data_IF_215894430073
#
_entry.id   IF_215894430073
#
_cell.length_a   1.000
_cell.length_b   1.000
_cell.length_c   1.000
_cell.angle_alpha   90.00
_cell.angle_beta   90.00
_cell.angle_gamma   90.00
#
_symmetry.space_group_name_H-M   'P 1'
#
loop_
_entity.id
_entity.type
_entity.pdbx_description
1 polymer ?
#
# COMPACT_ATOMS: atom_id res chain seq x y z
N UNK A 1 58.45 34.82 14.56
CA UNK A 1 56.97 35.41 14.44
C UNK A 1 55.96 34.09 13.55
N UNK A 2 54.89 34.35 14.27
CA UNK A 2 54.13 33.38 13.85
C UNK A 2 53.09 33.89 12.78
N UNK A 3 53.21 33.86 11.59
CA UNK A 3 52.33 33.93 10.66
C UNK A 3 50.81 33.39 10.64
N UNK A 4 49.65 33.87 11.48
CA UNK A 4 48.69 33.00 11.67
C UNK A 4 47.82 33.90 10.33
N UNK A 5 47.54 32.90 9.46
CA UNK A 5 46.79 33.19 8.32
C UNK A 5 45.27 33.66 9.10
N UNK A 6 44.70 34.92 8.42
CA UNK A 6 43.76 35.33 8.86
C UNK A 6 42.68 34.60 8.08
N UNK A 7 42.15 33.61 8.28
CA UNK A 7 40.80 32.86 6.89
C UNK A 7 39.67 33.60 7.79
N UNK A 8 39.47 34.31 6.88
CA UNK A 8 38.14 35.40 6.96
C UNK A 8 37.22 34.18 6.18
N UNK A 9 35.94 33.72 7.09
CA UNK A 9 35.07 32.65 5.88
C UNK A 9 33.85 33.97 5.66
N UNK A 10 34.56 34.64 4.34
CA UNK A 10 33.49 35.62 3.12
C UNK A 10 32.48 34.50 3.17
N UNK A 11 31.19 34.49 2.77
CA UNK A 11 30.27 33.78 2.38
C UNK A 11 28.86 33.87 2.63
N UNK A 12 27.81 34.09 1.99
CA UNK A 12 26.69 34.56 2.53
C UNK A 12 26.14 33.18 2.59
N UNK A 13 26.32 32.28 2.95
CA UNK A 13 25.88 30.47 2.63
C UNK A 13 24.44 30.64 4.02
N UNK A 14 23.32 30.71 3.86
CA UNK A 14 21.98 31.01 4.69
C UNK A 14 22.68 29.68 6.10
N UNK A 15 22.96 30.58 7.33
CA UNK A 15 23.62 30.15 8.10
C UNK A 15 22.29 29.42 9.08
N UNK A 16 22.66 28.07 9.53
CA UNK A 16 22.03 26.31 10.04
C UNK A 16 21.33 27.64 11.33
N UNK A 17 20.34 27.99 11.98
CA UNK A 17 19.67 28.79 13.14
C UNK A 17 19.10 27.59 13.57
N UNK A 18 18.41 28.49 15.15
CA UNK A 18 17.92 27.64 16.07
C UNK A 18 16.61 27.19 15.70
N UNK A 19 15.98 28.22 14.76
CA UNK A 19 14.52 27.64 14.13
C UNK A 19 14.51 26.30 13.50
N UNK A 20 15.70 26.23 12.79
CA UNK A 20 15.77 25.00 12.08
C UNK A 20 16.20 23.80 12.97
N UNK A 21 15.86 23.73 14.39
CA UNK A 21 16.19 22.35 15.25
C UNK A 21 15.54 22.14 16.02
N UNK A 22 14.62 21.56 16.65
CA UNK A 22 13.68 20.72 17.50
C UNK A 22 14.39 19.94 18.69
N UNK A 23 14.63 20.09 20.01
CA UNK A 23 15.02 18.61 20.80
C UNK A 23 13.73 17.86 21.18
N UNK A 24 14.19 16.26 20.97
CA UNK A 24 13.40 15.35 20.98
C UNK A 24 14.25 14.71 22.32
N UNK A 25 13.52 14.92 23.77
CA UNK A 25 13.75 14.67 24.62
C UNK A 25 14.34 13.04 24.78
N UNK A 26 13.29 12.27 24.52
CA UNK A 26 13.52 10.71 24.75
C UNK A 26 14.59 10.48 24.14
N UNK A 27 15.70 11.05 23.30
CA UNK A 27 16.69 10.61 22.83
C UNK A 27 18.25 11.10 22.75
N UNK A 28 17.97 12.34 24.00
CA UNK A 28 18.86 12.91 23.66
C UNK A 28 19.52 13.39 22.45
N UNK A 29 18.44 13.69 21.75
CA UNK A 29 19.39 14.33 20.35
C UNK A 29 18.08 15.57 19.36
N UNK A 30 18.76 16.49 18.65
CA UNK A 30 17.94 16.99 18.20
C UNK A 30 17.51 16.75 16.49
N UNK A 31 16.08 17.01 16.22
CA UNK A 31 15.83 16.79 14.91
C UNK A 31 15.94 18.31 13.85
N UNK A 32 16.71 18.11 12.84
CA UNK A 32 17.13 19.14 11.95
C UNK A 32 15.60 19.04 11.43
N UNK A 33 14.46 20.39 11.44
CA UNK A 33 13.44 20.48 11.05
C UNK A 33 13.49 20.40 9.35
N UNK A 34 14.50 20.90 8.35
CA UNK A 34 14.28 20.79 6.56
C UNK A 34 14.37 19.21 6.43
N UNK A 35 14.91 18.67 6.91
CA UNK A 35 15.28 17.06 6.52
C UNK A 35 14.55 15.98 7.88
N UNK A 36 14.26 16.64 8.63
CA UNK A 36 13.57 15.67 10.01
C UNK A 36 14.38 14.50 10.51
N UNK A 37 15.69 14.81 10.36
CA UNK A 37 16.91 14.17 10.67
C UNK A 37 17.39 14.28 12.05
N UNK A 38 17.47 12.93 12.79
CA UNK A 38 18.19 13.50 14.30
C UNK A 38 19.60 13.51 14.28
N UNK A 39 20.05 14.48 14.84
CA UNK A 39 21.64 15.21 15.15
C UNK A 39 21.80 14.91 16.34
N UNK A 40 23.01 14.33 16.86
CA UNK A 40 23.86 14.22 17.96
C UNK A 40 23.62 15.73 18.75
N UNK A 41 23.58 15.90 19.97
CA UNK A 41 23.32 17.93 20.39
C UNK A 41 24.76 17.87 20.16
N UNK A 42 25.77 17.63 20.54
CA UNK A 42 26.99 17.95 19.97
C UNK A 42 27.04 18.06 18.67
N UNK A 43 27.37 17.80 17.72
CA UNK A 43 27.07 18.30 16.50
C UNK A 43 26.64 19.52 16.09
N UNK A 44 25.24 19.67 16.76
CA UNK A 44 24.36 20.81 16.95
C UNK A 44 25.36 22.44 17.70
N UNK A 45 25.66 21.76 19.13
CA UNK A 45 26.49 22.66 19.77
C UNK A 45 27.80 23.09 19.06
N UNK A 46 28.06 22.39 18.32
CA UNK A 46 29.32 22.94 17.53
C UNK A 46 29.16 24.00 16.40
N UNK A 47 27.83 23.95 16.09
CA UNK A 47 26.99 25.07 14.74
C UNK A 47 26.08 25.83 15.09
N UNK A 48 25.81 25.92 16.59
CA UNK A 48 24.75 26.78 16.97
C UNK A 48 25.80 27.76 17.98
N UNK A 49 25.18 28.89 18.36
CA UNK A 49 25.98 29.66 19.47
C UNK A 49 25.64 29.06 20.92
N UNK A 50 26.15 29.53 21.79
CA UNK A 50 25.75 29.17 23.23
C UNK A 50 24.72 30.39 23.31
N UNK A 51 23.49 29.86 24.11
CA UNK A 51 22.47 30.72 24.56
C UNK A 51 22.76 31.30 26.19
N UNK A 52 22.94 32.73 26.75
CA UNK A 52 22.71 33.48 27.78
C UNK A 52 21.65 32.17 28.65
N UNK A 53 21.92 32.14 30.05
CA UNK A 53 20.97 31.78 31.00
C UNK A 53 20.60 32.97 31.58
N UNK A 54 18.90 32.69 31.79
CA UNK A 54 18.45 34.08 31.97
C UNK A 54 17.91 33.70 33.07
N UNK A 55 17.22 34.28 34.07
CA UNK A 55 16.73 34.35 35.35
C UNK A 55 14.95 34.64 35.12
N UNK A 56 14.28 34.55 36.19
CA UNK A 56 12.86 34.52 35.77
C UNK A 56 12.56 35.85 35.69
N UNK A 57 12.82 36.54 35.32
CA UNK A 57 13.00 38.36 34.73
C UNK A 57 13.36 37.98 33.23
N UNK A 58 13.93 37.46 32.63
CA UNK A 58 14.59 37.40 31.29
C UNK A 58 16.17 38.26 31.18
N UNK A 59 16.42 38.44 32.47
CA UNK A 59 17.95 38.73 32.70
C UNK A 59 18.64 37.99 32.45
N UNK A 60 20.29 37.97 31.72
CA UNK A 60 21.40 37.15 31.95
C UNK A 60 21.66 36.84 33.39
N UNK A 61 22.33 35.90 33.70
CA UNK A 61 22.66 35.19 34.68
C UNK A 61 24.03 35.53 34.99
N UNK A 62 24.64 36.52 35.28
CA UNK A 62 26.32 36.71 35.70
C UNK A 62 27.04 35.54 36.77
N UNK A 63 28.49 35.01 36.24
CA UNK A 63 29.14 34.74 37.08
C UNK A 63 29.75 35.90 38.10
N UNK A 64 30.62 35.24 38.97
CA UNK A 64 31.10 36.16 40.15
C UNK A 64 32.27 36.78 39.11
N UNK A 65 32.43 37.02 38.03
CA UNK A 65 33.23 37.83 37.31
C UNK A 65 32.36 38.47 36.38
N UNK A 66 31.37 38.44 36.80
CA UNK A 66 30.00 39.47 35.78
C UNK A 66 30.29 39.42 34.91
N UNK A 67 30.39 38.01 33.93
CA UNK A 67 30.17 37.19 32.56
C UNK A 67 28.87 36.34 32.56
N UNK A 68 28.33 37.02 31.42
CA UNK A 68 26.65 35.55 31.38
C UNK A 68 27.44 34.06 31.20
N UNK A 69 26.71 33.48 32.17
CA UNK A 69 26.47 32.24 32.10
C UNK A 69 25.74 31.79 30.99
N UNK A 70 26.25 30.83 30.27
CA UNK A 70 25.70 30.35 29.18
C UNK A 70 25.78 28.59 28.99
N UNK A 71 24.13 28.27 28.50
CA UNK A 71 24.01 26.84 28.12
C UNK A 71 23.91 26.28 27.02
N UNK A 72 24.26 25.37 26.46
CA UNK A 72 24.85 24.82 25.29
C UNK A 72 23.72 24.88 24.45
N UNK A 73 23.74 24.99 23.03
CA UNK A 73 22.60 25.01 22.04
C UNK A 73 21.20 23.93 22.13
N UNK A 74 22.03 22.88 22.33
CA UNK A 74 21.00 21.58 22.33
C UNK A 74 20.50 21.58 23.47
N UNK A 75 21.18 22.41 25.14
CA UNK A 75 20.14 22.09 26.22
C UNK A 75 18.72 23.48 26.20
N UNK A 76 19.41 24.31 25.62
CA UNK A 76 18.55 25.74 25.48
C UNK A 76 17.20 25.01 24.32
N UNK A 77 17.24 24.43 23.49
CA UNK A 77 16.55 23.55 22.33
C UNK A 77 15.84 23.09 23.40
N UNK A 78 16.19 22.18 24.43
CA UNK A 78 15.40 21.50 25.31
C UNK A 78 14.21 21.93 26.17
N UNK A 79 15.07 23.12 26.54
CA UNK A 79 13.77 23.61 27.78
C UNK A 79 12.79 24.71 26.74
N UNK A 80 13.14 25.27 25.69
CA UNK A 80 12.36 25.96 24.83
C UNK A 80 11.69 25.89 23.50
N UNK A 81 11.89 24.62 22.79
CA UNK A 81 11.49 23.93 21.43
C UNK A 81 11.50 22.62 21.31
N UNK A 82 11.49 21.80 22.33
CA UNK A 82 11.08 20.31 22.62
C UNK A 82 9.98 19.93 22.15
N UNK A 83 10.10 18.52 21.75
CA UNK A 83 9.15 17.47 21.06
C UNK A 83 9.13 16.21 21.67
N UNK A 84 7.59 15.89 22.36
CA UNK A 84 8.22 14.65 22.87
C UNK A 84 7.47 13.38 21.98
N UNK A 85 6.98 13.64 21.36
CA UNK A 85 6.40 12.22 20.28
C UNK A 85 6.60 12.56 18.66
N UNK A 86 7.26 12.39 17.58
CA UNK A 86 7.17 11.98 15.93
C UNK A 86 6.12 11.28 15.45
N UNK A 87 5.28 11.26 14.39
CA UNK A 87 4.50 10.42 13.59
C UNK A 87 4.85 10.86 12.09
N UNK A 88 4.38 10.21 11.25
CA UNK A 88 4.16 10.37 10.16
C UNK A 88 2.71 10.78 9.72
N UNK A 89 1.88 11.48 9.62
CA UNK A 89 0.54 11.75 9.42
C UNK A 89 0.33 13.13 8.80
N UNK A 90 -0.25 12.90 7.31
CA UNK A 90 -0.51 13.84 6.35
C UNK A 90 -1.84 14.31 6.72
N UNK A 91 -2.49 15.28 6.30
CA UNK A 91 -3.04 16.50 6.96
C UNK A 91 -2.95 16.90 8.30
N UNK A 92 -2.24 16.96 9.11
CA UNK A 92 -1.83 17.20 10.31
C UNK A 92 -0.71 18.25 10.02
N UNK A 93 -0.45 19.23 11.00
CA UNK A 93 0.28 20.35 11.00
C UNK A 93 1.56 20.27 11.20
N UNK A 94 2.80 20.57 10.90
CA UNK A 94 4.25 20.02 11.26
C UNK A 94 4.54 19.60 12.60
N UNK A 95 3.97 20.68 13.41
CA UNK A 95 3.61 20.74 15.10
C UNK A 95 2.11 20.37 15.17
N UNK A 96 2.11 19.20 15.92
CA UNK A 96 0.60 18.73 16.66
C UNK A 96 0.53 18.70 17.97
N UNK A 97 -0.20 19.50 18.49
CA UNK A 97 -0.10 20.53 19.70
C UNK A 97 -1.31 19.64 20.28
N UNK A 98 -0.92 19.40 22.15
CA UNK A 98 -1.89 18.43 22.82
C UNK A 98 -1.89 17.70 22.94
N UNK A 99 -1.67 16.38 21.57
CA UNK A 99 -1.51 15.12 21.48
C UNK A 99 -0.02 14.68 21.47
N UNK A 100 -0.58 13.40 21.58
CA UNK A 100 1.15 12.71 21.26
C UNK A 100 0.17 11.43 21.01
N UNK A 101 1.13 10.84 19.68
CA UNK A 101 1.25 9.82 18.74
C UNK A 101 1.84 8.56 19.74
N UNK A 102 1.29 7.58 20.03
CA UNK A 102 1.71 6.73 20.51
C UNK A 102 0.81 4.95 19.67
N UNK A 103 1.90 4.29 19.58
CA UNK A 103 1.34 2.99 18.83
C UNK A 103 0.23 2.97 17.54
N UNK A 104 0.54 3.87 16.88
CA UNK A 104 -0.76 4.31 16.02
C UNK A 104 -2.15 5.19 16.72
N UNK A 105 -2.65 5.32 17.77
CA UNK A 105 -3.39 5.58 18.20
C UNK A 105 -2.95 7.10 18.90
N UNK A 106 -4.01 8.32 19.50
CA UNK A 106 -3.63 9.53 20.34
C UNK A 106 -3.84 9.61 21.85
N UNK A 107 -3.16 9.83 22.30
CA UNK A 107 -3.11 10.24 23.77
C UNK A 107 -2.96 12.20 23.76
N UNK A 108 -4.53 12.69 24.48
CA UNK A 108 -4.44 13.95 24.83
C UNK A 108 -3.77 14.12 25.69
N UNK A 109 -2.73 14.91 25.72
CA UNK A 109 -2.02 15.91 26.42
C UNK A 109 -1.79 17.14 26.37
N UNK A 110 -2.38 17.59 27.22
CA UNK A 110 -1.93 19.17 27.09
C UNK A 110 -0.67 19.54 27.28
N UNK A 111 -0.15 21.01 26.60
CA UNK A 111 1.10 21.54 26.75
C UNK A 111 2.26 20.39 25.79
N UNK A 112 2.18 19.17 25.66
CA UNK A 112 2.65 18.04 25.04
C UNK A 112 2.69 18.33 23.34
N UNK A 113 3.66 18.03 22.27
CA UNK A 113 4.01 18.48 21.02
C UNK A 113 4.51 16.85 20.06
N UNK A 114 3.66 16.30 19.46
CA UNK A 114 4.29 15.65 18.39
C UNK A 114 4.22 15.92 17.03
N UNK A 115 6.06 16.11 16.55
CA UNK A 115 6.38 16.53 15.35
C UNK A 115 5.89 15.76 13.98
N UNK A 116 5.54 16.17 13.44
CA UNK A 116 4.82 15.43 11.71
C UNK A 116 6.30 15.20 11.28
N UNK A 117 6.80 14.17 10.68
CA UNK A 117 7.60 14.19 10.20
C UNK A 117 6.83 13.49 8.12
N UNK A 118 5.64 13.69 8.05
CA UNK A 118 5.20 14.23 6.99
C UNK A 118 5.87 15.45 6.25
N UNK A 119 5.92 15.72 5.35
CA UNK A 119 6.41 16.73 4.25
C UNK A 119 5.36 17.07 3.45
N UNK A 120 4.71 18.00 3.08
CA UNK A 120 3.99 18.39 1.85
C UNK A 120 4.68 18.95 0.69
N UNK A 121 4.35 18.40 -0.66
CA UNK A 121 4.84 18.45 -1.82
C UNK A 121 4.58 20.38 -1.70
N UNK A 122 5.83 20.45 -2.46
CA UNK A 122 6.41 21.90 -3.12
C UNK A 122 4.99 22.36 -3.94
N UNK A 123 4.77 23.82 -3.39
CA UNK A 123 3.88 24.73 -4.32
C UNK A 123 4.22 25.07 -5.71
N UNK A 124 3.59 24.32 -7.01
CA UNK A 124 4.11 24.53 -8.18
C UNK A 124 3.34 25.22 -8.87
N UNK A 125 3.98 26.47 -9.75
CA UNK A 125 2.49 27.52 -10.04
C UNK A 125 2.23 26.66 -11.57
N UNK A 126 1.21 26.44 -11.92
CA UNK A 126 0.27 25.45 -13.43
C UNK A 126 -0.54 25.92 -13.61
N UNK A 127 -1.57 25.70 -15.10
CA UNK A 127 -2.78 26.21 -15.24
C UNK A 127 -3.07 24.39 -15.66
N UNK A 128 -4.69 24.33 -14.70
CA UNK A 128 -5.73 23.33 -14.72
C UNK A 128 -5.95 23.04 -16.38
N UNK A 129 -6.38 24.19 -17.32
CA UNK A 129 -6.33 24.33 -18.64
C UNK A 129 -5.97 23.78 -19.48
N UNK A 130 -4.36 23.85 -18.98
CA UNK A 130 -3.16 23.26 -20.18
C UNK A 130 -3.06 21.84 -19.90
N UNK A 131 -3.60 20.99 -18.89
CA UNK A 131 -3.64 19.64 -18.39
C UNK A 131 -4.21 18.79 -19.67
N UNK A 132 -4.80 19.18 -20.51
CA UNK A 132 -5.76 18.23 -21.27
C UNK A 132 -5.10 17.23 -21.80
N UNK A 133 -4.06 16.98 -22.18
CA UNK A 133 -3.09 16.67 -23.13
C UNK A 133 -3.05 15.08 -22.73
N UNK A 134 -2.68 15.39 -20.92
CA UNK A 134 -2.50 14.15 -19.89
C UNK A 134 -3.91 13.97 -19.79
N UNK A 135 -4.87 14.44 -19.44
CA UNK A 135 -6.64 13.88 -19.13
C UNK A 135 -6.82 13.16 -20.39
N UNK A 136 -7.02 13.73 -21.94
CA UNK A 136 -7.01 13.20 -22.96
C UNK A 136 -6.24 11.45 -23.04
N UNK A 137 -4.83 11.41 -23.00
CA UNK A 137 -4.20 10.09 -22.71
C UNK A 137 -4.63 9.52 -21.82
N UNK A 138 -4.97 9.41 -20.56
CA UNK A 138 -5.73 8.69 -19.66
C UNK A 138 -7.27 8.08 -20.53
N UNK A 139 -7.98 8.60 -20.91
CA UNK A 139 -9.21 8.70 -21.68
C UNK A 139 -9.17 7.80 -23.06
N UNK A 140 -7.79 7.73 -23.45
CA UNK A 140 -7.51 7.12 -24.59
C UNK A 140 -7.19 5.88 -24.27
N UNK A 141 -6.36 5.80 -23.08
CA UNK A 141 -5.81 4.74 -22.37
C UNK A 141 -6.92 3.60 -21.95
N UNK A 142 -7.80 4.38 -21.17
CA UNK A 142 -8.83 3.48 -20.72
C UNK A 142 -10.36 3.87 -20.74
N UNK A 143 -10.78 4.29 -21.60
CA UNK A 143 -12.11 4.70 -21.94
C UNK A 143 -13.15 4.65 -21.02
N UNK A 144 -13.61 3.68 -20.14
CA UNK A 144 -14.74 3.58 -20.12
C UNK A 144 -14.63 3.91 -17.54
N UNK A 145 -13.33 3.69 -17.66
CA UNK A 145 -12.43 4.50 -16.11
C UNK A 145 -11.87 5.32 -16.16
N UNK A 146 -11.72 5.82 -17.14
CA UNK A 146 -10.52 7.27 -16.57
C UNK A 146 -10.76 8.24 -15.92
N UNK A 147 -11.70 7.88 -15.94
CA UNK A 147 -12.83 9.51 -14.75
C UNK A 147 -12.48 8.85 -13.09
N UNK A 148 -12.74 6.90 -13.27
CA UNK A 148 -12.63 6.94 -11.80
C UNK A 148 -11.08 6.94 -11.19
N UNK A 149 -10.22 7.04 -12.46
CA UNK A 149 -8.66 6.69 -12.08
C UNK A 149 -8.16 8.30 -11.82
N UNK A 150 -8.73 9.17 -12.72
CA UNK A 150 -8.18 10.35 -12.02
C UNK A 150 -8.67 11.38 -11.12
N UNK A 151 -10.43 10.94 -10.55
CA UNK A 151 -10.54 11.23 -9.36
C UNK A 151 -9.68 10.19 -8.41
N UNK A 152 -9.58 9.12 -8.91
CA UNK A 152 -8.76 8.63 -7.30
C UNK A 152 -7.27 9.39 -7.30
N UNK A 153 -6.67 10.09 -8.54
CA UNK A 153 -5.43 10.23 -8.41
C UNK A 153 -5.41 11.90 -7.32
N UNK A 154 -6.69 12.76 -8.15
CA UNK A 154 -6.74 13.57 -7.69
C UNK A 154 -7.12 13.88 -5.89
N UNK A 155 -7.74 12.90 -5.34
CA UNK A 155 -8.27 12.88 -4.44
C UNK A 155 -7.27 12.44 -3.34
N UNK A 156 -6.05 11.52 -3.67
CA UNK A 156 -4.66 11.70 -3.20
C UNK A 156 -3.92 12.83 -2.65
N UNK A 157 -4.02 13.43 -4.30
CA UNK A 157 -3.27 15.34 -4.05
C UNK A 157 -3.77 15.84 -3.26
N UNK A 158 -5.49 16.39 -3.20
CA UNK A 158 -6.23 16.82 -2.36
C UNK A 158 -6.64 16.52 -1.11
N UNK A 159 -6.73 15.03 -0.61
CA UNK A 159 -6.74 14.60 0.39
C UNK A 159 -6.06 13.29 1.15
N UNK A 160 -4.25 13.41 0.98
CA UNK A 160 -3.42 12.94 0.86
C UNK A 160 -4.00 11.75 3.01
N UNK A 161 -4.55 12.59 3.70
CA UNK A 161 -4.89 11.94 4.90
C UNK A 161 -6.15 11.09 4.64
N UNK A 162 -7.00 10.93 3.71
CA UNK A 162 -8.05 9.61 3.45
C UNK A 162 -7.44 8.79 2.64
N UNK A 163 -7.34 7.69 3.60
CA UNK A 163 -6.73 6.10 2.68
C UNK A 163 -8.25 5.83 2.03
N UNK A 164 -7.95 5.30 0.65
CA UNK A 164 -8.74 4.87 -0.33
C UNK A 164 -8.90 3.48 0.02
N UNK A 165 -10.32 3.14 -0.02
CA UNK A 165 -10.63 1.60 0.29
C UNK A 165 -9.96 0.39 -0.82
N UNK A 166 -9.57 0.66 -2.03
CA UNK A 166 -9.24 0.25 -3.01
C UNK A 166 -7.68 0.64 -3.52
N UNK A 167 -6.51 -0.17 -4.21
CA UNK A 167 -5.78 0.15 -5.00
C UNK A 167 -6.02 0.21 -6.69
N UNK A 168 -5.12 1.01 -7.28
CA UNK A 168 -5.39 0.89 -8.94
C UNK A 168 -4.46 -0.50 -9.53
N UNK A 169 -5.12 -0.78 -10.54
CA UNK A 169 -4.24 -2.13 -11.32
C UNK A 169 -4.66 -1.69 -12.58
N UNK A 170 -3.72 -0.80 -13.12
CA UNK A 170 -3.40 -0.67 -15.08
C UNK A 170 -2.72 -1.58 -15.75
N UNK A 171 -2.95 -2.41 -16.17
CA UNK A 171 -2.93 -2.89 -17.16
C UNK A 171 -2.71 -2.74 -18.73
N UNK A 172 -2.03 -3.38 -19.34
CA UNK A 172 -2.10 -3.08 -20.94
C UNK A 172 -0.67 -3.41 -21.61
N UNK A 173 -0.41 -3.01 -22.60
CA UNK A 173 0.88 -3.65 -23.46
C UNK A 173 1.59 -2.84 -23.15
N UNK A 174 3.38 -3.24 -22.99
CA UNK A 174 4.11 -2.59 -22.61
C UNK A 174 4.24 -1.49 -23.28
N UNK A 175 5.28 -0.02 -23.49
CA UNK A 175 5.25 0.66 -24.30
C UNK A 175 3.79 2.25 -24.93
N UNK A 176 2.74 1.60 -24.16
CA UNK A 176 1.46 2.94 -23.99
C UNK A 176 1.51 3.83 -23.00
N UNK A 177 2.58 4.22 -22.27
CA UNK A 177 2.75 5.07 -21.36
C UNK A 177 2.39 4.95 -19.91
N UNK A 178 2.38 3.84 -19.82
CA UNK A 178 1.76 3.81 -17.88
C UNK A 178 2.12 4.25 -16.87
N UNK A 179 3.60 4.11 -16.91
CA UNK A 179 4.65 4.83 -16.16
C UNK A 179 4.49 6.30 -16.19
N UNK A 180 4.37 6.51 -17.65
CA UNK A 180 4.78 8.27 -18.21
C UNK A 180 3.53 9.13 -17.51
N UNK A 181 2.03 8.39 -17.61
CA UNK A 181 1.22 9.10 -16.91
C UNK A 181 1.43 9.12 -15.59
N UNK A 182 1.91 8.17 -14.80
CA UNK A 182 1.85 8.69 -13.36
C UNK A 182 2.84 9.60 -12.59
N UNK A 183 3.99 9.76 -13.85
CA UNK A 183 5.07 10.78 -13.62
C UNK A 183 4.63 11.92 -12.32
N UNK A 184 3.63 12.77 -13.22
CA UNK A 184 3.30 14.11 -12.56
C UNK A 184 2.39 13.83 -11.27
N UNK A 185 2.30 12.77 -11.07
CA UNK A 185 1.72 12.05 -9.24
C UNK A 185 3.49 12.72 -8.51
N UNK A 186 4.13 12.19 -8.81
CA UNK A 186 5.70 12.58 -7.83
C UNK A 186 5.42 13.58 -7.50
N UNK A 187 5.83 14.66 -8.83
CA UNK A 187 5.65 16.45 -8.09
C UNK A 187 4.38 16.27 -7.25
N UNK A 188 2.91 15.88 -7.78
CA UNK A 188 1.31 16.29 -6.82
C UNK A 188 1.57 16.23 -5.45
N UNK A 189 1.98 14.72 -4.85
CA UNK A 189 2.17 14.24 -3.83
C UNK A 189 3.72 14.67 -3.11
N UNK A 190 4.65 14.79 -3.80
CA UNK A 190 6.04 15.34 -3.33
C UNK A 190 6.85 13.73 -3.28
N UNK A 191 8.43 14.13 -3.82
CA UNK A 191 8.64 13.13 -4.22
C UNK A 191 9.22 12.07 -2.71
N UNK A 192 8.83 12.37 -2.10
CA UNK A 192 9.30 11.56 -0.42
C UNK A 192 7.63 10.97 -0.58
N UNK A 193 6.94 11.40 -0.84
CA UNK A 193 5.47 10.29 -0.70
C UNK A 193 4.57 9.84 -1.81
N UNK A 194 6.26 9.57 -2.78
CA UNK A 194 5.69 8.72 -3.95
C UNK A 194 6.36 7.83 -3.38
N UNK A 195 6.09 6.31 -3.65
CA UNK A 195 7.15 5.46 -3.56
C UNK A 195 6.95 4.45 -4.32
N UNK A 196 8.79 3.90 -5.20
CA UNK A 196 8.65 3.16 -5.86
C UNK A 196 9.13 1.52 -5.48
N UNK A 197 8.41 0.54 -5.59
CA UNK A 197 9.03 -0.81 -5.23
C UNK A 197 8.88 -2.11 -6.63
N UNK A 198 9.83 -2.71 -6.70
CA UNK A 198 9.33 -3.96 -7.12
C UNK A 198 8.55 -4.96 -6.48
N UNK A 199 8.05 -6.01 -6.89
CA UNK A 199 6.98 -7.09 -6.30
C UNK A 199 7.84 -7.55 -5.12
N UNK A 200 9.45 -7.88 -5.59
CA UNK A 200 10.19 -8.27 -4.12
C UNK A 200 10.48 -7.48 -3.25
N UNK A 201 10.46 -6.56 -3.68
CA UNK A 201 10.73 -5.53 -2.14
C UNK A 201 9.83 -5.29 -1.45
N UNK A 202 8.39 -5.61 -1.70
CA UNK A 202 6.87 -5.71 -0.76
C UNK A 202 7.26 -7.06 0.06
N UNK A 203 7.96 -8.25 0.26
CA UNK A 203 8.30 -8.93 0.61
C UNK A 203 9.48 -8.89 1.81
N UNK A 204 10.27 -8.31 1.63
CA UNK A 204 10.94 -7.17 2.45
C UNK A 204 10.54 -7.14 3.81
N UNK A 205 11.27 -7.88 5.16
CA UNK A 205 11.24 -7.02 6.60
C UNK A 205 11.10 -5.68 6.58
N UNK A 206 11.78 -5.11 5.54
CA UNK A 206 11.87 -3.44 5.53
C UNK A 206 10.90 -2.66 4.68
N UNK A 207 9.47 -2.15 5.57
CA UNK A 207 8.72 -1.98 4.90
C UNK A 207 8.45 -0.37 4.84
N UNK A 208 9.69 0.50 4.79
CA UNK A 208 9.42 2.06 4.82
C UNK A 208 8.77 2.92 4.04
N UNK A 209 8.62 1.94 2.66
CA UNK A 209 7.70 2.20 1.68
C UNK A 209 6.02 2.73 2.30
N UNK A 210 5.68 2.14 3.38
CA UNK A 210 4.26 2.38 3.58
C UNK A 210 4.28 3.96 4.21
N UNK A 211 5.19 4.27 4.47
CA UNK A 211 5.35 5.86 4.54
C UNK A 211 5.38 6.64 3.03
N UNK A 212 4.32 6.69 2.98
CA UNK A 212 3.96 7.08 1.35
C UNK A 212 2.21 6.88 1.01
N UNK A 213 1.72 7.83 0.14
CA UNK A 213 0.37 8.68 -0.02
C UNK A 213 0.06 7.77 -1.19
N UNK A 214 1.32 7.34 -2.09
CA UNK A 214 1.09 6.40 -3.55
C UNK A 214 2.12 5.89 -3.34
N UNK A 215 2.19 4.58 -3.81
CA UNK A 215 3.08 3.35 -3.54
C UNK A 215 2.55 2.82 -5.20
N UNK A 216 3.65 2.76 -6.08
CA UNK A 216 4.02 2.49 -7.04
C UNK A 216 4.33 0.75 -7.12
N UNK A 217 4.04 -0.20 -7.48
CA UNK A 217 4.38 -1.69 -7.82
C UNK A 217 4.59 -1.57 -8.93
N UNK A 218 5.85 -1.64 -9.65
CA UNK A 218 6.36 -2.14 -11.31
C UNK A 218 6.36 -3.33 -11.24
N UNK A 219 5.85 -4.11 -12.35
CA UNK A 219 6.21 -5.28 -12.71
C UNK A 219 5.92 -6.86 -12.15
N UNK A 220 4.94 -6.48 -11.81
CA UNK A 220 4.38 -7.55 -10.84
C UNK A 220 4.11 -9.01 -11.20
N UNK A 221 4.95 -9.30 -12.08
CA UNK A 221 4.92 -10.82 -12.60
C UNK A 221 6.81 -10.97 -12.48
N UNK A 222 7.60 -10.42 -12.31
CA UNK A 222 9.04 -10.76 -12.66
C UNK A 222 9.54 -11.36 -11.15
N UNK A 223 8.57 -12.35 -10.92
CA UNK A 223 9.17 -13.08 -9.49
C UNK A 223 9.24 -14.81 -9.61
N UNK A 224 10.07 -15.09 -10.77
CA UNK A 224 10.94 -16.66 -10.61
C UNK A 224 10.11 -17.81 -11.33
N UNK A 225 10.34 -18.93 -11.30
CA UNK A 225 9.90 -19.83 -11.77
C UNK A 225 8.42 -20.58 -10.93
N UNK A 226 8.23 -20.36 -10.17
CA UNK A 226 7.37 -20.20 -8.65
C UNK A 226 6.18 -19.12 -8.78
N UNK A 227 5.62 -19.30 -9.98
CA UNK A 227 4.53 -17.94 -10.75
C UNK A 227 3.26 -18.14 -10.13
N UNK A 228 2.44 -19.48 -9.28
CA UNK A 228 1.84 -19.13 -8.50
C UNK A 228 1.85 -18.33 -6.89
N UNK A 229 2.68 -19.19 -6.18
CA UNK A 229 2.86 -18.78 -4.90
C UNK A 229 3.72 -17.29 -4.77
N UNK A 230 4.14 -16.61 -5.88
CA UNK A 230 4.76 -15.56 -6.06
C UNK A 230 3.38 -14.46 -5.80
N UNK A 231 2.39 -14.69 -6.63
CA UNK A 231 1.57 -13.79 -7.03
C UNK A 231 -0.08 -13.72 -5.76
N UNK A 232 0.01 -14.90 -5.49
CA UNK A 232 -1.08 -15.07 -3.95
C UNK A 232 0.09 -14.58 -3.07
N UNK A 233 1.35 -14.59 -2.74
CA UNK A 233 2.30 -13.78 -1.69
C UNK A 233 1.88 -12.47 -1.89
N UNK A 234 1.99 -11.74 -3.25
CA UNK A 234 2.14 -10.11 -3.74
C UNK A 234 0.46 -9.93 -2.71
N UNK A 235 -0.69 -10.50 -3.19
CA UNK A 235 -1.94 -10.51 -2.58
C UNK A 235 -2.02 -10.43 -0.92
N UNK A 236 -1.41 -11.83 -0.65
CA UNK A 236 -1.51 -11.82 1.04
C UNK A 236 -0.61 -10.21 1.46
N UNK A 237 0.33 -10.18 1.02
CA UNK A 237 1.05 -9.13 1.53
C UNK A 237 0.43 -7.65 1.66
N UNK A 238 -0.22 -7.19 0.17
CA UNK A 238 -1.05 -6.05 0.26
C UNK A 238 -1.90 -5.85 0.89
N UNK A 239 -2.54 -7.21 1.01
CA UNK A 239 -3.35 -7.20 1.78
C UNK A 239 -4.10 -6.26 3.07
N UNK A 240 -3.02 -6.54 4.07
CA UNK A 240 -2.70 -6.49 5.17
C UNK A 240 -2.47 -4.78 5.43
N UNK A 241 -1.42 -4.20 4.40
CA UNK A 241 -1.65 -2.87 3.85
C UNK A 241 -3.13 -1.53 3.41
N UNK A 242 -3.96 -2.35 2.48
CA UNK A 242 -4.94 -2.66 1.71
C UNK A 242 -6.07 -2.84 2.76
N UNK A 243 -6.11 -3.49 3.80
CA UNK A 243 -7.42 -4.12 4.58
C UNK A 243 -7.73 -2.84 4.83
N UNK A 244 -9.40 -2.83 5.72
CA UNK A 244 -10.06 -1.93 6.82
C UNK A 244 -10.43 -2.95 7.79
N UNK A 245 -10.31 -2.89 9.07
CA UNK A 245 -8.79 -2.28 9.62
C UNK A 245 -7.46 -3.47 9.17
N UNK A 246 -6.17 -2.56 9.54
CA UNK A 246 -5.96 -1.46 10.48
C UNK A 246 -5.76 -0.11 10.29
N UNK A 247 -6.16 0.92 11.06
CA UNK A 247 -6.14 2.73 10.89
C UNK A 247 -4.96 2.65 11.26
N UNK A 248 -3.68 2.13 11.29
CA UNK A 248 -1.93 1.97 11.93
C UNK A 248 -1.20 0.44 11.26
N UNK A 249 -0.18 1.01 10.89
CA UNK A 249 0.58 0.03 10.20
C UNK A 249 2.09 0.45 11.10
N UNK A 250 2.06 -1.19 11.19
CA UNK A 250 3.82 -1.10 11.81
C UNK A 250 5.09 -1.23 10.86
N UNK A 251 5.87 0.01 10.81
CA UNK A 251 6.67 -0.04 9.99
C UNK A 251 8.19 -0.13 10.86
N UNK A 252 9.26 -0.91 9.96
CA UNK A 252 9.63 -1.43 9.89
C UNK A 252 11.08 -1.05 9.48
N UNK A 253 12.48 0.17 10.13
CA UNK A 253 13.08 1.12 8.84
C UNK A 253 14.75 0.48 9.56
N UNK A 254 15.95 0.46 8.58
CA UNK A 254 16.56 -0.26 9.10
C UNK A 254 17.33 0.94 9.66
N UNK A 255 18.34 0.44 11.10
CA UNK A 255 18.53 1.08 12.26
C UNK A 255 17.93 2.23 13.12
N UNK A 256 16.97 1.83 12.83
CA UNK A 256 15.80 2.31 14.23
C UNK A 256 14.79 1.58 14.45
N UNK A 257 14.08 2.35 15.84
CA UNK A 257 13.51 0.70 16.42
C UNK A 257 12.30 0.77 15.41
N UNK A 258 11.22 -0.45 15.74
CA UNK A 258 10.24 -0.64 14.71
C UNK A 258 8.62 0.67 15.45
N UNK A 259 8.44 1.29 14.64
CA UNK A 259 7.36 2.10 15.43
C UNK A 259 6.04 2.00 14.75
N UNK A 260 5.09 2.48 14.88
CA UNK A 260 3.20 2.62 14.19
C UNK A 260 3.48 3.99 13.75
N UNK A 261 2.67 4.47 12.17
CA UNK A 261 2.16 4.95 11.53
C UNK A 261 0.82 4.88 11.44
N UNK A 262 0.22 6.21 10.71
CA UNK A 262 -1.26 6.23 10.52
C UNK A 262 -1.69 5.70 9.06
N UNK A 263 -2.38 4.41 8.77
CA UNK A 263 -2.26 4.04 7.78
C UNK A 263 -3.16 5.08 7.11
N UNK A 264 -2.30 5.36 5.87
CA UNK A 264 -2.56 6.78 4.77
C UNK A 264 -2.11 5.99 3.69
N UNK A 265 -2.10 4.60 3.54
CA UNK A 265 -1.50 4.13 2.40
C UNK A 265 -2.32 4.35 1.09
N UNK A 266 -1.53 4.69 0.09
CA UNK A 266 -2.41 4.40 -1.71
C UNK A 266 -1.75 3.41 -2.06
N UNK A 267 -2.11 2.46 -3.38
CA UNK A 267 -1.04 1.74 -3.79
C UNK A 267 -1.83 1.83 -5.73
N UNK A 268 -0.72 1.33 -6.60
CA UNK A 268 -0.61 1.99 -8.05
C UNK A 268 -0.67 0.50 -8.19
N UNK A 269 -0.51 -0.60 -9.05
CA UNK A 269 0.05 -1.43 -9.40
C UNK A 269 -0.19 -1.53 -11.00
N UNK A 270 1.23 -1.37 -11.74
CA UNK A 270 1.28 -1.61 -13.19
C UNK A 270 1.73 -2.66 -13.70
N UNK A 271 1.15 -3.47 -14.44
CA UNK A 271 1.11 -4.70 -15.35
C UNK A 271 1.20 -4.96 -16.61
N UNK A 272 1.74 -6.00 -17.46
CA UNK A 272 1.49 -6.11 -18.95
C UNK A 272 0.55 -7.57 -18.88
N UNK A 273 0.43 -7.95 -17.67
CA UNK A 273 -0.25 -9.18 -18.46
C UNK A 273 -1.81 -8.99 -17.39
N UNK A 274 -2.48 -9.95 -18.02
CA UNK A 274 -4.38 -10.19 -17.14
C UNK A 274 -3.87 -11.05 -16.35
N UNK A 275 -2.92 -11.96 -15.76
CA UNK A 275 -2.80 -12.96 -14.85
C UNK A 275 -1.98 -12.38 -13.82
N UNK A 276 -1.90 -11.12 -13.57
CA UNK A 276 -0.71 -10.59 -12.73
C UNK A 276 -0.86 -10.40 -11.36
N UNK A 277 -2.05 -10.90 -10.37
CA UNK A 277 -2.32 -10.65 -9.71
C UNK A 277 -3.64 -12.24 -9.66
N UNK A 278 -3.23 -12.53 -8.33
CA UNK A 278 -4.44 -13.28 -7.27
C UNK A 278 -5.48 -12.64 -7.05
N UNK A 279 -6.78 -13.04 -7.16
CA UNK A 279 -7.49 -12.23 -6.12
C UNK A 279 -8.93 -13.19 -6.25
N UNK A 280 -9.36 -12.72 -5.28
CA UNK A 280 -10.41 -13.74 -4.89
C UNK A 280 -11.82 -12.99 -5.27
N UNK A 281 -12.71 -13.92 -5.95
CA UNK A 281 -14.11 -13.60 -6.80
C UNK A 281 -14.91 -12.35 -6.28
N UNK A 282 -14.97 -12.09 -4.51
CA UNK A 282 -15.39 -11.13 -3.53
C UNK A 282 -14.42 -10.29 -3.55
N UNK A 283 -13.28 -10.23 -3.61
CA UNK A 283 -12.38 -8.64 -3.71
C UNK A 283 -12.71 -7.66 -3.72
N UNK A 284 -12.66 -6.70 -2.63
CA UNK A 284 -13.09 -5.42 -2.80
C UNK A 284 -12.39 -4.73 -2.89
N UNK A 285 -10.93 -4.68 -3.25
CA UNK A 285 -9.61 -4.06 -2.82
C UNK A 285 -9.05 -3.38 -3.99
N UNK A 286 -9.15 -4.22 -4.79
CA UNK A 286 -8.45 -3.61 -6.42
C UNK A 286 -10.05 -2.73 -7.15
N UNK A 287 -9.25 -1.89 -7.87
CA UNK A 287 -9.89 -1.47 -8.94
C UNK A 287 -8.89 -1.76 -10.58
N UNK A 288 -9.56 -2.49 -11.23
CA UNK A 288 -8.42 -3.12 -12.20
C UNK A 288 -8.82 -2.40 -13.77
N UNK A 289 -7.85 -2.12 -14.21
CA UNK A 289 -8.34 -1.61 -15.63
C UNK A 289 -7.36 -1.95 -16.87
N UNK A 290 -7.73 -2.74 -17.89
CA UNK A 290 -6.76 -2.87 -19.29
C UNK A 290 -7.10 -2.31 -19.81
N UNK A 291 -6.00 -1.30 -20.59
CA UNK A 291 -6.09 -0.93 -21.88
C UNK A 291 -5.74 -1.94 -23.02
N UNK A 292 -6.54 -2.06 -24.24
CA UNK A 292 -6.18 -2.48 -25.14
C UNK A 292 -5.86 -1.30 -26.35
N UNK A 293 -5.34 -0.47 -25.84
CA UNK A 293 -4.16 0.18 -26.85
C UNK A 293 -2.65 -0.21 -27.42
N UNK A 294 -2.63 -0.25 -29.15
CA UNK A 294 -1.60 -0.85 -29.24
C UNK A 294 -0.63 -0.01 -29.26
N UNK A 295 0.59 -0.41 -29.27
CA UNK A 295 2.39 0.46 -28.80
C UNK A 295 2.68 0.69 -30.03
N UNK A 296 2.20 1.18 -31.00
CA UNK A 296 2.37 0.87 -32.51
C UNK A 296 1.45 1.72 -32.96
N UNK A 297 0.69 2.54 -31.82
CA UNK A 297 0.08 3.60 -32.06
C UNK A 297 0.56 5.57 -31.14
N UNK A 298 1.67 4.88 -30.32
CA UNK A 298 2.48 5.51 -29.68
C UNK A 298 4.22 5.39 -30.13
N UNK A 299 3.98 5.57 -30.91
CA UNK A 299 5.57 5.87 -31.43
C UNK A 299 6.43 6.63 -30.96
N UNK A 300 7.62 6.82 -31.10
CA UNK A 300 8.98 7.45 -30.68
C UNK A 300 9.01 8.89 -30.83
N UNK A 301 8.25 9.30 -31.87
CA UNK A 301 8.30 10.84 -31.73
C UNK A 301 6.95 11.33 -30.83
N UNK A 302 5.80 10.49 -30.97
CA UNK A 302 4.90 10.93 -29.95
C UNK A 302 5.16 11.13 -28.62
N UNK A 303 6.28 9.77 -27.91
CA UNK A 303 6.86 10.04 -26.58
C UNK A 303 8.14 11.20 -26.64
N UNK A 304 8.51 11.60 -27.51
CA UNK A 304 9.59 12.81 -27.44
C UNK A 304 8.84 13.97 -27.04
N UNK A 305 7.64 13.88 -28.06
CA UNK A 305 7.16 15.19 -28.07
C UNK A 305 6.19 15.53 -26.40
N UNK A 306 5.83 14.48 -25.81
CA UNK A 306 5.12 14.48 -24.79
C UNK A 306 5.95 14.57 -23.38
N UNK A 307 7.16 13.92 -23.73
CA UNK A 307 8.42 14.53 -22.31
C UNK A 307 8.89 15.89 -22.50
N UNK A 308 9.09 16.11 -23.87
CA UNK A 308 9.38 17.28 -24.52
C UNK A 308 8.01 18.52 -23.74
N UNK A 309 6.75 17.99 -23.58
CA UNK A 309 5.99 19.03 -22.98
C UNK A 309 5.57 18.83 -21.08
N UNK A 310 5.96 17.76 -20.91
CA UNK A 310 6.66 17.80 -19.57
C UNK A 310 7.32 18.48 -19.05
N UNK A 311 8.59 18.38 -19.36
CA UNK A 311 10.00 19.00 -19.25
C UNK A 311 9.91 20.80 -19.35
N UNK A 312 8.55 21.22 -20.45
CA UNK A 312 8.15 22.54 -20.34
C UNK A 312 7.13 22.91 -19.78
N UNK A 313 6.84 22.91 -18.61
CA UNK A 313 5.41 23.06 -17.58
C UNK A 313 4.65 22.20 -17.72
N UNK A 314 4.49 21.03 -18.61
CA UNK A 314 3.06 20.18 -18.51
C UNK A 314 2.93 19.82 -16.82
N UNK A 315 4.34 18.97 -16.19
CA UNK A 315 3.81 18.45 -15.11
C UNK A 315 3.24 19.62 -13.97
N UNK A 316 3.58 20.89 -14.26
CA UNK A 316 2.94 21.73 -13.33
C UNK A 316 1.43 21.96 -13.53
N UNK A 317 1.17 21.80 -15.14
CA UNK A 317 -0.07 22.13 -15.44
C UNK A 317 -1.10 20.82 -15.25
N UNK A 318 -0.76 19.64 -15.37
CA UNK A 318 -1.65 18.39 -14.66
C UNK A 318 -1.15 18.32 -12.88
N UNK A 319 -0.30 18.84 -11.68
CA UNK A 319 -0.06 18.78 -10.86
C UNK A 319 -1.98 20.10 -10.52
N UNK A 320 -1.88 21.19 -11.11
CA UNK A 320 -2.72 22.34 -10.84
C UNK A 320 -4.21 20.97 -11.55
N UNK A 321 -4.32 21.03 -12.28
CA UNK A 321 -5.56 20.36 -12.63
C UNK A 321 -5.60 18.98 -11.49
N UNK A 322 -5.31 18.32 -11.14
CA UNK A 322 -5.10 17.57 -10.13
C UNK A 322 -6.01 17.88 -8.51
N UNK A 323 -5.54 19.03 -8.64
CA UNK A 323 -5.45 20.33 -7.27
C UNK A 323 -7.03 20.63 -7.24
N UNK A 324 -7.22 21.17 -8.57
CA UNK A 324 -8.75 21.43 -8.69
C UNK A 324 -9.69 20.75 -9.49
N UNK A 325 -9.28 19.65 -9.47
CA UNK A 325 -10.52 18.28 -10.07
C UNK A 325 -11.62 18.13 -9.29
N UNK A 326 -12.77 17.77 -9.60
CA UNK A 326 -14.07 18.45 -8.47
C UNK A 326 -14.31 16.39 -8.54
N UNK A 327 -14.31 16.52 -7.04
CA UNK A 327 -14.40 15.61 -6.53
C UNK A 327 -15.40 15.10 -5.35
N UNK A 328 -16.65 15.86 -5.79
CA UNK A 328 -18.15 16.09 -4.79
C UNK A 328 -18.56 14.39 -5.03
N UNK A 329 -18.48 13.80 -6.04
CA UNK A 329 -19.31 12.67 -6.76
C UNK A 329 -18.32 11.71 -5.85
N UNK A 330 -16.92 11.73 -5.67
CA UNK A 330 -15.72 10.91 -5.69
C UNK A 330 -15.77 10.34 -3.73
N UNK A 331 -16.27 9.27 -3.41
CA UNK A 331 -15.63 8.83 -2.18
C UNK A 331 -14.67 7.82 -2.66
N UNK A 332 -13.70 7.74 -1.62
CA UNK A 332 -12.29 7.07 -1.96
C UNK A 332 -12.23 5.97 -0.76
N UNK A 333 -13.71 6.01 0.02
CA UNK A 333 -14.15 4.71 1.02
C UNK A 333 -15.20 3.73 0.08
N UNK A 334 -15.84 4.19 -0.82
CA UNK A 334 -16.58 3.19 -1.01
C UNK A 334 -15.99 2.05 -1.90
N UNK A 335 -16.63 1.19 -1.81
CA UNK A 335 -16.17 -0.24 -2.81
C UNK A 335 -15.91 0.17 -4.28
N UNK A 336 -14.84 -0.57 -4.80
CA UNK A 336 -15.17 -0.23 -6.05
C UNK A 336 -15.67 -0.23 -6.93
N UNK A 337 -16.33 -0.38 -8.35
CA UNK A 337 -16.85 -0.66 -9.46
C UNK A 337 -15.93 -2.21 -9.71
N UNK A 338 -16.85 -3.19 -10.15
CA UNK A 338 -16.39 -4.38 -10.56
C UNK A 338 -16.10 -3.83 -12.22
N UNK A 339 -15.17 -3.87 -12.73
CA UNK A 339 -15.16 -3.99 -14.36
C UNK A 339 -15.08 -5.08 -15.05
N UNK A 340 -15.13 -5.00 -16.38
CA UNK A 340 -14.76 -6.23 -17.06
C UNK A 340 -13.97 -7.17 -16.88
N UNK A 341 -12.82 -6.29 -16.80
CA UNK A 341 -11.01 -6.89 -16.45
C UNK A 341 -11.07 -7.19 -15.26
N UNK A 342 -11.76 -7.09 -14.08
CA UNK A 342 -11.54 -7.75 -12.96
C UNK A 342 -12.33 -9.23 -12.93
N UNK A 343 -13.21 -9.15 -13.42
CA UNK A 343 -14.27 -10.57 -14.23
C UNK A 343 -13.05 -11.52 -14.60
N UNK A 344 -12.35 -10.78 -15.52
CA UNK A 344 -11.64 -11.56 -16.65
C UNK A 344 -10.46 -11.89 -15.79
N UNK A 345 -9.66 -11.55 -14.90
CA UNK A 345 -8.80 -11.37 -14.32
C UNK A 345 -8.62 -12.35 -13.41
N UNK A 346 -9.78 -12.43 -12.51
CA UNK A 346 -10.15 -13.42 -11.68
C UNK A 346 -10.28 -15.05 -12.46
N UNK A 347 -11.07 -14.84 -13.73
CA UNK A 347 -11.56 -16.24 -14.39
C UNK A 347 -9.89 -16.52 -15.01
N UNK A 348 -8.99 -15.65 -15.69
CA UNK A 348 -7.95 -16.32 -16.08
C UNK A 348 -7.15 -16.65 -15.06
N UNK A 349 -7.05 -16.33 -13.73
CA UNK A 349 -6.29 -17.28 -12.32
C UNK A 349 -6.71 -18.42 -12.60
N UNK A 350 -8.24 -18.32 -12.24
CA UNK A 350 -8.27 -20.25 -12.15
C UNK A 350 -7.40 -21.03 -13.02
N UNK A 351 -7.58 -20.68 -14.29
CA UNK A 351 -6.61 -21.65 -15.39
C UNK A 351 -7.19 -23.06 -15.86
N UNK A 352 -6.40 -23.59 -16.43
CA UNK A 352 -6.92 -25.14 -16.82
C UNK A 352 -7.33 -26.23 -15.91
N UNK A 353 -6.90 -26.24 -14.89
CA UNK A 353 -7.33 -27.27 -13.78
C UNK A 353 -8.49 -27.02 -12.93
N UNK A 354 -8.79 -25.19 -13.54
CA UNK A 354 -10.18 -25.16 -12.65
C UNK A 354 -11.37 -25.82 -13.26
N UNK A 355 -10.97 -25.18 -14.82
CA UNK A 355 -11.68 -25.60 -15.82
C UNK A 355 -11.88 -27.09 -16.24
N UNK A 356 -11.10 -28.10 -15.63
CA UNK A 356 -11.53 -29.02 -16.00
C UNK A 356 -12.37 -29.90 -14.59
N UNK A 357 -11.93 -29.58 -13.62
CA UNK A 357 -12.15 -29.74 -12.45
C UNK A 357 -14.10 -29.24 -12.33
N UNK A 358 -13.86 -28.39 -12.69
CA UNK A 358 -15.55 -27.96 -13.05
C UNK A 358 -16.80 -28.65 -14.33
N UNK A 359 -15.89 -29.18 -14.95
CA UNK A 359 -16.45 -30.26 -16.24
C UNK A 359 -16.51 -30.98 -15.61
N UNK A 360 -15.68 -31.96 -14.46
CA UNK A 360 -15.91 -32.98 -13.48
C UNK A 360 -17.06 -33.10 -12.89
N UNK A 361 -17.16 -31.80 -12.52
CA UNK A 361 -18.15 -31.46 -11.90
C UNK A 361 -19.59 -31.58 -12.26
N UNK A 362 -19.61 -31.09 -13.68
CA UNK A 362 -20.55 -30.64 -14.76
C UNK A 362 -21.24 -32.33 -15.17
N UNK A 363 -20.21 -32.84 -15.47
CA UNK A 363 -20.39 -34.32 -15.96
C UNK A 363 -20.90 -35.04 -14.21
N UNK A 364 -20.63 -34.64 -13.08
CA UNK A 364 -21.20 -35.54 -12.47
C UNK A 364 -22.59 -35.05 -12.08
N UNK A 365 -23.24 -34.18 -13.21
CA UNK A 365 -24.62 -33.45 -12.69
C UNK A 365 -24.56 -32.30 -11.60
N UNK A 366 -23.47 -31.63 -11.40
CA UNK A 366 -23.72 -30.69 -10.39
C UNK A 366 -24.51 -30.96 -9.28
N UNK A 367 -23.83 -32.51 -8.50
CA UNK A 367 -24.50 -32.89 -7.54
C UNK A 367 -24.34 -32.00 -6.12
N UNK A 368 -25.53 -32.52 -5.17
CA UNK A 368 -26.01 -31.42 -3.82
C UNK A 368 -24.69 -32.30 -2.63
N UNK A 369 -24.36 -33.11 -3.27
CA UNK A 369 -23.00 -33.64 -2.35
C UNK A 369 -21.91 -34.40 -3.44
N UNK A 370 -20.99 -34.31 -3.09
CA UNK A 370 -19.18 -34.88 -3.88
C UNK A 370 -18.51 -35.58 -2.83
N UNK A 371 -17.66 -36.45 -3.71
CA UNK A 371 -16.58 -37.30 -3.24
C UNK A 371 -15.36 -36.75 -3.68
N UNK A 372 -13.91 -36.83 -3.61
CA UNK A 372 -13.33 -36.89 -4.30
C UNK A 372 -12.44 -37.99 -5.27
N UNK A 373 -13.20 -39.43 -4.88
CA UNK A 373 -13.10 -40.51 -6.07
C UNK A 373 -13.95 -40.27 -6.91
N UNK A 374 -15.47 -39.91 -6.73
CA UNK A 374 -15.65 -39.22 -7.96
C UNK A 374 -15.27 -38.57 -9.03
N UNK A 375 -14.82 -37.12 -8.08
CA UNK A 375 -14.21 -36.33 -9.36
C UNK A 375 -12.67 -37.04 -9.79
N UNK A 376 -12.19 -37.44 -8.85
CA UNK A 376 -10.91 -38.29 -10.06
C UNK A 376 -11.56 -39.48 -10.89
N UNK A 377 -12.52 -39.86 -11.38
CA UNK A 377 -13.17 -40.74 -11.70
C UNK A 377 -13.70 -39.72 -13.08
N UNK A 378 -13.47 -38.76 -12.88
CA UNK A 378 -14.75 -37.90 -14.09
C UNK A 378 -13.23 -36.95 -14.60
N UNK A 379 -12.61 -36.56 -13.89
CA UNK A 379 -10.94 -35.80 -14.48
C UNK A 379 -9.79 -36.50 -13.92
N UNK A 380 -9.49 -37.88 -14.74
CA UNK A 380 -8.14 -38.50 -14.39
C UNK A 380 -7.27 -38.19 -14.36
N UNK A 381 -6.96 -36.71 -15.45
CA UNK A 381 -5.96 -35.98 -15.62
C UNK A 381 -5.50 -35.06 -14.41
N UNK A 382 -6.39 -34.84 -13.52
CA UNK A 382 -5.84 -34.07 -12.71
C UNK A 382 -5.42 -34.53 -11.48
N UNK A 383 -4.09 -35.27 -11.57
CA UNK A 383 -3.54 -35.89 -10.24
C UNK A 383 -2.95 -35.44 -9.25
N UNK A 384 -3.06 -33.95 -9.08
CA UNK A 384 -2.69 -33.25 -8.03
C UNK A 384 -4.71 -33.80 -6.75
N UNK A 385 -5.30 -34.10 -7.36
CA UNK A 385 -6.70 -34.69 -6.56
C UNK A 385 -5.78 -35.89 -5.66
N UNK A 386 -4.72 -36.73 -6.27
CA UNK A 386 -4.58 -38.14 -5.80
C UNK A 386 -3.30 -37.62 -4.41
N UNK A 387 -2.95 -36.46 -4.62
CA UNK A 387 -2.04 -36.45 -3.72
C UNK A 387 -2.16 -35.44 -2.50
N UNK A 388 -2.30 -36.48 -1.48
CA UNK A 388 -2.63 -36.49 0.10
C UNK A 388 -1.86 -35.33 0.99
N UNK A 389 -0.37 -34.99 0.21
CA UNK A 389 0.05 -33.72 0.87
C UNK A 389 -0.85 -32.76 0.52
N UNK A 390 -1.28 -32.50 -0.87
CA UNK A 390 -2.46 -30.98 -1.38
C UNK A 390 -3.61 -31.11 -0.89
N UNK A 391 -4.03 -31.53 0.46
CA UNK A 391 -4.97 -31.20 0.91
C UNK A 391 -5.69 -29.83 1.43
N UNK A 392 -4.95 -29.29 1.37
CA UNK A 392 -5.49 -27.85 1.54
C UNK A 392 -5.94 -27.07 0.11
N UNK A 393 -4.67 -27.30 -0.94
CA UNK A 393 -4.78 -27.02 -2.17
C UNK A 393 -6.47 -27.30 -2.59
N UNK A 394 -6.77 -28.75 -2.68
CA UNK A 394 -7.96 -29.52 -3.11
C UNK A 394 -8.88 -28.80 -2.47
N UNK A 395 -9.04 -28.71 -1.41
CA UNK A 395 -10.38 -28.20 -0.76
C UNK A 395 -10.68 -26.56 -1.21
N UNK A 396 -9.14 -25.96 -0.94
CA UNK A 396 -9.20 -24.19 -1.70
C UNK A 396 -9.90 -24.94 -3.04
N UNK A 397 -9.21 -25.25 -4.01
CA UNK A 397 -10.27 -25.43 -5.22
C UNK A 397 -11.43 -25.76 -5.55
N UNK A 398 -11.82 -26.47 -4.60
CA UNK A 398 -13.44 -27.40 -4.55
C UNK A 398 -14.38 -25.95 -4.37
N UNK A 399 -13.75 -25.16 -3.18
CA UNK A 399 -14.48 -23.91 -2.37
C UNK A 399 -14.55 -22.97 -3.37
N UNK A 400 -13.71 -22.82 -4.20
CA UNK A 400 -13.43 -21.65 -5.55
C UNK A 400 -15.17 -22.49 -6.84
N UNK A 401 -15.07 -23.59 -6.84
CA UNK A 401 -16.32 -24.14 -7.59
C UNK A 401 -17.59 -24.06 -6.76
N UNK A 402 -17.69 -23.67 -5.48
CA UNK A 402 -18.58 -23.84 -4.63
C UNK A 402 -19.15 -24.80 -3.60
N UNK A 403 -17.75 -25.29 -3.69
CA UNK A 403 -18.48 -26.75 -2.82
C UNK A 403 -17.22 -27.00 -1.28
N UNK A 404 -18.02 -26.87 -0.30
CA UNK A 404 -17.16 -27.01 1.15
C UNK A 404 -17.47 -28.54 1.97
N UNK A 405 -16.14 -28.52 2.64
CA UNK A 405 -16.05 -29.51 3.28
C UNK A 405 -17.72 -30.00 4.03
N UNK A 406 -18.09 -30.87 4.64
CA UNK A 406 -19.04 -30.88 5.79
C UNK A 406 -18.53 -32.09 6.47
N UNK A 407 -18.26 -31.85 7.35
CA UNK A 407 -17.92 -32.50 8.93
C UNK A 407 -19.11 -33.41 9.29
N UNK A 408 -18.62 -34.63 9.39
CA UNK A 408 -19.87 -36.19 10.36
C UNK A 408 -19.45 -35.70 11.78
N UNK A 409 -20.62 -34.43 12.75
CA UNK A 409 -20.66 -34.60 13.78
C UNK A 409 -20.44 -36.13 14.80
N UNK A 410 -21.07 -36.94 14.40
CA UNK A 410 -21.20 -38.25 15.15
C UNK A 410 -19.80 -39.46 14.78
N UNK A 411 -19.17 -39.11 14.11
CA UNK A 411 -17.38 -39.35 13.86
C UNK A 411 -16.51 -38.89 14.83
N UNK A 412 -15.56 -39.91 15.54
CA UNK A 412 -14.43 -39.23 16.40
C UNK A 412 -13.60 -38.41 15.71
N UNK A 413 -13.21 -38.79 14.64
CA UNK A 413 -12.27 -38.44 13.22
C UNK A 413 -12.79 -37.12 12.65
N UNK A 414 -14.50 -36.84 12.60
CA UNK A 414 -15.06 -35.91 11.85
C UNK A 414 -15.18 -36.31 10.43
N UNK A 415 -15.07 -37.74 9.90
CA UNK A 415 -14.92 -38.24 8.28
C UNK A 415 -15.94 -38.90 8.44
N UNK A 416 -16.69 -39.36 6.79
CA UNK A 416 -17.91 -39.73 6.71
C UNK A 416 -16.92 -41.45 6.44
N UNK A 417 -17.81 -42.58 7.21
CA UNK A 417 -17.76 -43.71 6.21
C UNK A 417 -18.31 -44.29 5.05
N UNK A 418 -18.18 -43.83 4.11
CA UNK A 418 -18.87 -44.50 2.93
C UNK A 418 -18.26 -45.06 1.66
N UNK A 419 -19.09 -46.47 0.99
CA UNK A 419 -18.07 -47.14 0.51
C UNK A 419 -17.10 -47.87 1.01
N UNK A 420 -17.05 -48.32 2.24
CA UNK A 420 -15.99 -48.94 3.23
C UNK A 420 -14.50 -48.52 3.18
N UNK A 421 -15.02 -46.97 3.02
CA UNK A 421 -13.65 -45.80 3.05
C UNK A 421 -13.54 -44.97 3.86
N UNK A 422 -13.16 -44.21 5.24
CA UNK A 422 -12.89 -43.15 5.55
C UNK A 422 -13.00 -42.08 4.71
N UNK A 423 -13.93 -41.19 4.43
CA UNK A 423 -13.48 -39.94 3.41
C UNK A 423 -14.16 -38.61 3.88
N UNK A 424 -13.52 -37.85 3.27
CA UNK A 424 -14.32 -36.21 3.65
C UNK A 424 -15.54 -36.40 1.89
N UNK A 425 -16.41 -35.66 2.60
CA UNK A 425 -17.75 -35.44 1.53
C UNK A 425 -17.69 -33.47 1.52
N UNK A 426 -18.12 -33.62 0.40
CA UNK A 426 -18.22 -31.88 0.03
C UNK A 426 -19.37 -31.88 -0.70
N UNK A 427 -20.33 -30.31 0.07
CA UNK A 427 -21.71 -30.25 -0.55
C UNK A 427 -21.72 -28.96 -1.27
N UNK A 428 -22.12 -28.29 -1.47
CA UNK A 428 -22.82 -27.28 -2.30
C UNK A 428 -23.21 -26.19 -1.54
N UNK A 429 -22.26 -25.01 -1.59
CA UNK A 429 -21.65 -23.96 -0.69
C UNK A 429 -23.14 -23.09 0.01
N UNK A 430 -24.05 -22.48 -1.07
CA UNK A 430 -25.52 -22.58 -1.64
C UNK A 430 -25.98 -22.53 -0.37
N UNK A 431 -26.10 -24.24 0.10
CA UNK A 431 -27.51 -24.81 1.02
C UNK A 431 -26.64 -24.83 1.97
N UNK A 432 -27.81 -24.53 2.93
CA UNK A 432 -27.79 -24.40 4.56
C UNK A 432 -27.22 -25.71 5.27
N UNK A 433 -26.89 -25.19 6.50
CA UNK A 433 -25.90 -25.78 7.10
C UNK A 433 -26.64 -27.78 7.54
N UNK A 434 -27.72 -27.67 7.29
CA UNK A 434 -28.55 -28.53 7.54
C UNK A 434 -28.69 -29.52 5.99
N UNK A 435 -28.79 -28.57 4.98
CA UNK A 435 -29.04 -29.12 4.15
C UNK A 435 -27.72 -29.96 3.48
N UNK A 436 -26.84 -29.24 3.77
CA UNK A 436 -25.62 -30.15 3.62
C UNK A 436 -25.48 -31.07 3.89
N UNK A 437 -25.51 -31.57 5.32
CA UNK A 437 -25.67 -32.37 6.26
C UNK A 437 -26.60 -33.65 5.64
N UNK A 438 -27.84 -32.89 5.03
CA UNK A 438 -28.72 -34.44 4.75
C UNK A 438 -27.91 -34.23 3.45
N UNK A 439 -27.58 -33.27 2.42
CA UNK A 439 -26.89 -34.14 1.14
C UNK A 439 -25.71 -34.77 1.58
N UNK A 440 -24.81 -35.01 2.02
CA UNK A 440 -24.02 -35.82 2.77
C UNK A 440 -24.30 -36.68 3.36
N UNK A 441 -25.31 -37.21 4.02
CA UNK A 441 -26.20 -39.00 4.63
C UNK A 441 -26.38 -39.02 2.98
N UNK A 442 -27.35 -38.72 2.41
CA UNK A 442 -27.83 -39.05 1.08
C UNK A 442 -26.71 -40.02 0.28
N UNK A 443 -25.93 -38.86 0.23
CA UNK A 443 -24.50 -39.26 -0.42
C UNK A 443 -24.01 -40.58 -0.31
N UNK A 444 -23.48 -40.32 1.29
CA UNK A 444 -22.91 -41.73 1.96
C UNK A 444 -24.34 -43.43 1.66
N UNK A 445 -25.36 -42.67 2.09
CA UNK A 445 -25.94 -43.85 1.80
C UNK A 445 -26.24 -44.56 -0.35
N UNK A 446 -26.14 -43.89 -0.52
CA UNK A 446 -25.88 -44.48 -2.22
C UNK A 446 -24.50 -44.94 -2.82
N UNK A 447 -24.04 -44.67 -1.96
CA UNK A 447 -22.50 -44.86 -2.12
C UNK A 447 -22.32 -46.16 -1.57
N UNK A 448 -23.10 -46.58 -0.18
CA UNK A 448 -23.41 -47.50 0.77
C UNK A 448 -24.60 -49.07 -0.45
N UNK A 449 -25.02 -48.20 -1.07
CA UNK A 449 -26.50 -48.63 -1.33
C UNK A 449 -26.18 -49.20 -2.82
N UNK A 450 -25.29 -48.67 -3.66
CA UNK A 450 -25.12 -49.25 -5.26
C UNK A 450 -24.90 -50.48 -5.78
N UNK A 451 -24.38 -51.45 -4.10
CA UNK A 451 -24.62 -52.79 -4.20
C UNK A 451 -26.11 -53.32 -3.82
N UNK A 452 -26.96 -53.88 -5.15
CA UNK A 452 -27.63 -54.57 -5.22
C UNK A 452 -28.22 -55.01 -6.35
#
# INVERSE_FOLDING_TARGET
>A
MSDDSKLSPGGNAAAISFSDFVAYAPSRSCIYLPCKTPWPNASVDTRLPRMPLLDRHGNPIVDGRGKPRTIAASEWLEKNQSVEAFTWMPGEPEFIKDRLAVDGGWVRKIGATTLNTYRPPDVVPGDAGKAQRWVDHWRKLYPDDAEHLLAWMAARVQRPEVKPNHAIVLGGKPGIGKDTLLEPLVTAVGAWNFRDVTASQLFSKNNEFLRGVILRVSEARDMGEQGQTSRYGLYEHAKSALAIPPDTLRVNEKYLREYHIFNRFGMIITTNYRDALYLPDNDRRYFITFSDQAPEEFGPAFWKDFWGWYRNGGIEHVVAWLQQCDLSAFDPKATPRRTASFDYMVETERGEEYAELLNAIDALGNPKALTLAQLMEKAPSLEWLHDRHKRRFIRHRLEQCGYIVVTNPEAKDRLWYANKKRQVIYAQSGLPNDQRRAAAIRLQDELDGHRQ
#
